data_IF_400765369296
#
_entry.id   IF_400765369296
#
_cell.length_a   1.000
_cell.length_b   1.000
_cell.length_c   1.000
_cell.angle_alpha   90.00
_cell.angle_beta   90.00
_cell.angle_gamma   90.00
#
_symmetry.space_group_name_H-M   'P 1'
#
loop_
_entity.id
_entity.type
_entity.pdbx_description
1 polymer ?
#
# COMPACT_ATOMS: atom_id res chain seq x y z
N UNK A 1 11.43 -20.70 10.34
CA UNK A 1 10.31 -19.28 10.42
C UNK A 1 9.53 -18.93 11.51
N UNK A 2 8.89 -20.14 12.19
CA UNK A 2 8.49 -19.54 13.34
C UNK A 2 9.20 -18.86 14.89
N UNK A 3 10.12 -19.21 14.91
CA UNK A 3 10.91 -18.82 15.87
C UNK A 3 11.47 -17.18 15.55
N UNK A 4 11.36 -16.79 14.56
CA UNK A 4 11.46 -15.35 13.89
C UNK A 4 10.44 -14.55 13.65
N UNK A 5 9.27 -15.25 13.66
CA UNK A 5 7.74 -14.69 13.64
C UNK A 5 7.93 -14.33 15.23
N UNK A 6 8.02 -15.23 16.29
CA UNK A 6 7.83 -14.94 17.81
C UNK A 6 8.57 -13.77 17.84
N UNK A 7 9.70 -13.75 17.67
CA UNK A 7 10.86 -12.85 17.92
C UNK A 7 10.32 -11.42 17.51
N UNK A 8 9.92 -11.47 16.44
CA UNK A 8 9.30 -10.09 15.59
C UNK A 8 7.99 -10.01 16.16
N UNK A 9 7.31 -10.68 16.49
CA UNK A 9 5.98 -10.43 17.15
C UNK A 9 5.91 -9.85 18.25
N UNK A 10 7.23 -10.51 19.45
CA UNK A 10 7.50 -9.70 20.74
C UNK A 10 7.66 -8.16 20.97
N UNK A 11 9.00 -7.97 19.29
CA UNK A 11 9.49 -7.10 19.54
C UNK A 11 8.23 -5.99 18.80
N UNK A 12 7.43 -6.10 17.84
CA UNK A 12 6.49 -4.93 17.41
C UNK A 12 5.05 -5.48 18.97
N UNK A 13 4.98 -6.04 20.12
CA UNK A 13 3.94 -5.29 20.45
C UNK A 13 4.66 -4.74 21.36
N UNK A 14 5.87 -4.69 21.94
CA UNK A 14 6.77 -4.13 22.96
C UNK A 14 7.17 -2.52 22.26
N UNK A 15 7.43 -2.63 20.98
CA UNK A 15 7.69 -1.15 20.24
C UNK A 15 5.94 -0.48 20.32
N UNK A 16 5.49 -0.98 19.82
CA UNK A 16 3.53 -0.45 19.23
C UNK A 16 3.33 0.83 20.40
N UNK A 17 4.18 0.63 21.69
CA UNK A 17 3.82 1.58 22.62
C UNK A 17 4.91 2.64 22.36
N UNK A 18 5.98 2.85 21.76
CA UNK A 18 7.15 3.78 21.43
C UNK A 18 6.72 4.84 19.91
N UNK A 19 5.75 4.11 19.27
CA UNK A 19 5.17 5.44 18.51
C UNK A 19 4.58 4.20 16.98
N UNK A 20 3.90 5.11 16.14
CA UNK A 20 3.46 4.54 14.91
C UNK A 20 4.61 4.32 14.03
N UNK A 21 5.76 5.12 14.20
CA UNK A 21 6.69 4.99 12.79
C UNK A 21 7.12 3.89 13.17
N UNK A 22 7.99 3.36 14.32
CA UNK A 22 8.68 2.32 14.92
C UNK A 22 7.68 0.78 14.37
N UNK A 23 6.70 0.69 15.30
CA UNK A 23 5.46 -0.52 14.50
C UNK A 23 5.43 -1.20 13.30
N UNK A 24 5.18 0.52 12.65
CA UNK A 24 5.35 0.43 11.37
C UNK A 24 6.50 -0.41 10.17
N UNK A 25 7.46 0.40 10.95
CA UNK A 25 9.04 0.08 10.34
C UNK A 25 9.23 -1.47 10.48
N UNK A 26 8.93 -1.76 11.47
CA UNK A 26 9.25 -3.51 11.93
C UNK A 26 8.87 -4.31 11.51
N UNK A 27 7.23 -4.26 11.42
CA UNK A 27 6.02 -4.59 10.08
C UNK A 27 6.80 -4.71 8.92
N UNK A 28 7.04 -3.68 8.53
CA UNK A 28 7.37 -3.66 6.45
C UNK A 28 8.44 -4.40 6.45
N UNK A 29 9.64 -4.09 7.70
CA UNK A 29 11.18 -5.21 7.62
C UNK A 29 10.76 -6.81 8.12
N UNK A 30 9.19 -7.10 8.74
CA UNK A 30 9.21 -7.96 8.95
C UNK A 30 9.07 -8.53 7.80
N UNK A 31 8.24 -7.73 6.62
CA UNK A 31 7.50 -8.69 5.40
C UNK A 31 8.85 -8.56 4.53
N UNK A 32 9.57 -7.80 4.29
CA UNK A 32 10.69 -7.58 3.49
C UNK A 32 11.42 -8.66 3.86
N UNK A 33 11.99 -9.03 5.04
CA UNK A 33 12.65 -10.27 5.09
C UNK A 33 11.99 -11.67 4.95
N UNK A 34 10.87 -11.72 5.43
CA UNK A 34 10.08 -13.14 5.14
C UNK A 34 10.22 -13.33 3.32
N UNK A 35 9.88 -12.02 2.59
CA UNK A 35 10.44 -12.05 1.16
C UNK A 35 11.76 -13.00 0.51
N UNK A 36 12.29 -11.96 1.52
CA UNK A 36 14.00 -12.33 1.12
C UNK A 36 14.15 -14.40 1.41
N UNK A 37 13.55 -14.65 2.66
CA UNK A 37 13.74 -15.68 2.98
C UNK A 37 12.78 -16.87 1.82
N UNK A 38 11.92 -16.08 1.06
CA UNK A 38 10.82 -16.81 0.77
C UNK A 38 11.43 -17.44 -0.80
N UNK A 39 12.28 -15.97 -1.62
CA UNK A 39 12.94 -16.03 -2.49
C UNK A 39 14.26 -16.65 -2.56
N UNK A 40 15.00 -16.99 -1.59
CA UNK A 40 16.00 -17.59 -1.06
C UNK A 40 15.66 -19.55 -1.12
N UNK A 41 14.44 -19.80 -0.32
CA UNK A 41 14.30 -20.53 -0.74
C UNK A 41 13.22 -21.96 -2.12
N UNK A 42 12.13 -20.59 -2.47
CA UNK A 42 11.80 -21.33 -3.87
C UNK A 42 12.66 -21.51 -5.25
N UNK A 43 14.22 -19.90 -4.89
CA UNK A 43 15.58 -20.38 -6.05
C UNK A 43 16.03 -21.37 -5.72
N UNK A 44 16.13 -21.92 -4.35
CA UNK A 44 17.14 -22.90 -3.85
C UNK A 44 16.40 -24.49 -4.87
N UNK A 45 14.99 -24.44 -4.23
CA UNK A 45 14.58 -25.00 -4.65
C UNK A 45 13.98 -25.54 -6.13
N UNK A 46 14.04 -24.63 -6.92
CA UNK A 46 13.78 -24.65 -8.44
C UNK A 46 14.87 -24.46 -9.27
N UNK A 47 16.26 -24.03 -8.77
CA UNK A 47 17.39 -24.19 -9.81
C UNK A 47 17.64 -22.93 -9.83
N UNK A 48 17.10 -22.48 -10.13
CA UNK A 48 16.36 -20.82 -11.19
C UNK A 48 15.85 -19.80 -10.02
N UNK A 49 15.68 -18.36 -10.74
CA UNK A 49 15.71 -17.81 -10.02
C UNK A 49 13.99 -17.74 -9.72
N UNK A 50 13.66 -17.30 -8.60
CA UNK A 50 11.89 -17.25 -8.32
C UNK A 50 11.40 -15.95 -8.89
N UNK A 51 9.99 -15.80 -9.27
CA UNK A 51 9.19 -15.21 -9.44
C UNK A 51 8.06 -14.86 -8.74
N UNK A 52 8.13 -13.98 -8.32
CA UNK A 52 7.35 -13.50 -7.11
C UNK A 52 5.99 -12.27 -6.96
N UNK A 53 4.93 -12.50 -7.04
CA UNK A 53 4.00 -11.23 -6.75
C UNK A 53 3.15 -11.19 -5.30
N UNK A 54 3.86 -10.21 -4.95
CA UNK A 54 2.96 -9.49 -4.27
C UNK A 54 1.97 -8.84 -3.84
N UNK A 55 0.76 -9.22 -3.27
CA UNK A 55 -0.30 -7.90 -3.13
C UNK A 55 -0.45 -7.58 -1.87
N UNK A 56 -0.17 -6.44 -2.01
CA UNK A 56 -0.42 -5.35 -0.55
C UNK A 56 -1.37 -3.72 -1.17
N UNK A 57 -1.60 -3.46 0.03
CA UNK A 57 -1.62 -2.09 -0.20
C UNK A 57 -0.86 -0.93 -0.48
N UNK A 58 -0.81 0.08 -1.43
CA UNK A 58 0.43 1.16 -2.24
C UNK A 58 1.13 1.28 -0.98
N UNK A 59 0.70 1.68 0.33
CA UNK A 59 1.22 2.24 1.25
C UNK A 59 2.82 1.76 1.40
N UNK A 60 2.40 0.28 1.32
CA UNK A 60 3.69 -0.76 1.46
C UNK A 60 4.61 -0.95 0.63
N UNK A 61 4.02 -0.76 -0.89
CA UNK A 61 4.30 -1.11 -2.37
C UNK A 61 5.22 -0.02 -2.95
N UNK A 62 4.52 1.28 -2.87
CA UNK A 62 5.14 2.15 -3.02
C UNK A 62 6.47 2.64 -2.96
N UNK A 63 7.69 3.30 -3.47
CA UNK A 63 8.75 3.81 -2.74
C UNK A 63 8.58 4.55 -1.75
N UNK A 64 8.96 4.42 -0.35
CA UNK A 64 9.01 5.52 0.51
C UNK A 64 9.62 6.83 0.41
N UNK A 65 10.66 6.18 -0.34
CA UNK A 65 11.69 7.39 -0.40
C UNK A 65 11.38 8.27 -1.28
N UNK A 66 10.23 8.65 -2.14
CA UNK A 66 9.68 9.31 -2.99
C UNK A 66 8.77 10.01 -2.41
N UNK A 67 8.23 9.68 -1.07
CA UNK A 67 7.02 10.43 -0.55
C UNK A 67 7.63 10.92 0.90
N UNK A 68 6.57 11.79 1.73
CA UNK A 68 6.78 12.52 3.07
C UNK A 68 6.99 11.81 4.16
N UNK A 69 6.49 10.89 3.66
CA UNK A 69 6.39 9.68 4.87
C UNK A 69 8.02 9.41 5.39
N UNK A 70 8.84 8.87 4.06
CA UNK A 70 10.25 9.55 4.37
C UNK A 70 11.09 10.12 5.36
N UNK A 71 10.08 11.47 5.29
CA UNK A 71 10.86 12.46 5.61
C UNK A 71 10.73 12.79 8.03
N UNK A 72 9.54 11.45 7.75
CA UNK A 72 9.09 11.06 9.23
C UNK A 72 9.90 9.62 9.81
N UNK A 73 10.58 9.39 8.74
CA UNK A 73 11.67 8.16 9.11
C UNK A 73 10.77 6.79 9.18
N UNK A 74 9.37 6.86 8.48
CA UNK A 74 9.01 5.47 7.57
C UNK A 74 9.96 4.90 6.40
N UNK A 75 9.89 3.93 6.33
CA UNK A 75 10.67 3.03 5.02
C UNK A 75 8.92 1.79 4.95
N UNK A 76 9.11 1.26 3.93
CA UNK A 76 8.11 0.77 3.04
C UNK A 76 8.70 -0.66 2.36
N UNK A 77 8.02 -1.90 2.32
CA UNK A 77 8.25 -3.13 1.52
C UNK A 77 9.17 -2.68 0.22
N UNK A 78 8.29 -1.68 -0.36
CA UNK A 78 8.90 -1.43 -2.14
C UNK A 78 9.97 -0.40 -1.64
N UNK A 79 10.43 0.25 -0.97
CA UNK A 79 11.44 0.65 -0.82
C UNK A 79 12.49 -0.76 -0.48
N UNK A 80 12.63 -1.31 0.55
CA UNK A 80 13.09 -2.17 1.25
C UNK A 80 13.75 -3.44 0.02
N UNK A 81 12.55 -3.77 -0.96
CA UNK A 81 12.90 -4.89 -1.94
C UNK A 81 13.47 -3.66 -3.14
N UNK A 82 13.05 -2.76 -3.43
CA UNK A 82 14.57 -2.21 -4.56
C UNK A 82 15.75 -2.06 -3.68
N UNK A 83 15.88 -1.92 -2.45
CA UNK A 83 17.29 -1.54 -2.02
C UNK A 83 18.19 -2.98 -2.17
N UNK A 84 17.39 -4.11 -1.70
CA UNK A 84 17.52 -5.74 -1.82
C UNK A 84 18.12 -5.79 -3.29
N UNK A 85 17.29 -5.96 -4.35
CA UNK A 85 17.33 -6.52 -5.44
C UNK A 85 17.08 -5.62 -6.45
N UNK A 86 17.50 -4.15 -6.32
CA UNK A 86 17.52 -3.19 -7.18
C UNK A 86 16.18 -3.08 -8.27
N UNK A 87 15.93 -1.77 -8.68
CA UNK A 87 15.13 -1.45 -9.49
C UNK A 87 15.01 -2.39 -11.03
N UNK A 88 15.72 -3.08 -11.65
CA UNK A 88 15.44 -3.40 -12.60
C UNK A 88 14.54 -5.33 -12.10
N UNK A 89 14.94 -5.66 -10.80
CA UNK A 89 14.99 -6.88 -10.40
C UNK A 89 12.75 -6.47 -10.29
N UNK A 90 12.39 -5.61 -9.55
CA UNK A 90 11.40 -5.24 -8.80
C UNK A 90 11.01 -4.45 -9.46
N UNK A 91 9.46 -4.47 -9.93
CA UNK A 91 8.78 -3.65 -10.29
C UNK A 91 7.44 -3.45 -9.46
N UNK A 92 7.49 -2.21 -8.81
CA UNK A 92 6.22 -1.76 -8.46
C UNK A 92 5.17 -0.89 -9.18
N UNK A 93 3.87 -1.41 -8.97
CA UNK A 93 2.75 -1.52 -9.53
C UNK A 93 1.27 -0.57 -8.49
N UNK A 94 1.41 0.76 -8.47
CA UNK A 94 0.52 1.00 -7.67
C UNK A 94 -1.18 1.40 -8.44
N UNK A 95 -2.25 1.16 -7.22
CA UNK A 95 -3.45 2.02 -7.82
C UNK A 95 -4.09 2.85 -7.56
N UNK A 96 -4.81 3.79 -8.36
CA UNK A 96 -5.82 5.17 -7.84
C UNK A 96 -7.28 4.93 -8.25
N UNK A 97 -7.98 6.16 -7.65
CA UNK A 97 -9.30 5.64 -7.71
C UNK A 97 -9.68 7.31 -7.60
N UNK A 98 -10.55 7.66 -8.61
CA UNK A 98 -11.66 9.05 -8.32
C UNK A 98 -12.36 9.28 -7.16
N UNK A 99 -13.34 8.49 -7.47
CA UNK A 99 -14.41 8.44 -6.57
C UNK A 99 -14.94 7.18 -6.25
N UNK A 100 -16.66 7.15 -6.27
CA UNK A 100 -17.23 5.69 -6.00
C UNK A 100 -17.05 5.15 -4.53
N UNK A 101 -17.27 3.89 -4.20
CA UNK A 101 -17.24 3.43 -2.56
C UNK A 101 -15.98 1.93 -2.40
N UNK A 102 -15.68 2.09 -1.12
CA UNK A 102 -14.72 1.63 -0.49
C UNK A 102 -15.54 0.87 1.03
N UNK A 103 -15.18 -0.11 1.10
CA UNK A 103 -15.34 -1.05 2.52
C UNK A 103 -14.21 -0.91 3.29
N UNK A 104 -14.97 -0.20 4.26
CA UNK A 104 -13.63 0.58 5.13
C UNK A 104 -15.09 1.33 7.05
N UNK A 105 -13.90 1.33 7.95
CA UNK A 105 -14.06 1.08 9.17
C UNK A 105 -14.38 2.64 9.42
N UNK A 106 -14.76 3.47 10.43
CA UNK A 106 -14.45 4.56 11.03
C UNK A 106 -13.45 4.89 12.17
N UNK A 107 -13.12 3.98 12.17
CA UNK A 107 -11.94 3.49 13.85
C UNK A 107 -11.67 2.62 13.78
N UNK A 108 -10.68 2.36 14.25
CA UNK A 108 -9.87 1.41 14.78
C UNK A 108 -10.82 -0.09 16.19
N UNK A 109 -10.72 -1.15 15.11
CA UNK A 109 -11.70 -2.03 15.86
C UNK A 109 -13.53 -2.03 15.73
N UNK A 110 -13.69 -0.36 14.52
CA UNK A 110 -15.18 -0.90 14.41
C UNK A 110 -15.59 -1.31 13.04
N UNK A 111 -16.66 -1.82 13.14
CA UNK A 111 -17.03 -2.62 11.82
C UNK A 111 -16.62 -1.92 10.56
N UNK A 112 -16.33 -2.64 9.76
CA UNK A 112 -16.21 -2.02 8.21
C UNK A 112 -17.87 -1.95 7.61
N UNK A 113 -17.91 -0.61 6.68
CA UNK A 113 -19.09 0.03 6.24
C UNK A 113 -18.93 0.29 5.08
N UNK A 114 -19.60 0.16 4.00
CA UNK A 114 -19.86 0.43 2.51
C UNK A 114 -19.49 2.40 2.86
N UNK A 115 -19.08 2.79 2.37
CA UNK A 115 -18.44 4.27 2.77
C UNK A 115 -18.20 4.79 1.12
N UNK A 116 -18.93 6.78 0.62
CA UNK A 116 -18.40 7.08 -0.09
C UNK A 116 -17.03 7.96 -0.42
N UNK A 117 -16.61 7.35 -1.05
CA UNK A 117 -15.21 8.26 -1.48
C UNK A 117 -15.61 9.41 -2.08
N UNK A 118 -15.00 10.65 -1.50
CA UNK A 118 -14.99 11.71 -2.05
C UNK A 118 -14.08 12.21 -3.34
N UNK A 119 -14.86 12.68 -4.71
CA UNK A 119 -14.15 13.27 -5.67
C UNK A 119 -12.73 13.34 -5.27
N UNK A 120 -11.43 13.28 -5.81
CA UNK A 120 -9.95 13.10 -5.94
C UNK A 120 -10.00 14.84 -5.15
N UNK A 121 -8.90 15.24 -4.55
CA UNK A 121 -8.67 16.79 -4.19
C UNK A 121 -8.20 17.46 -5.62
N UNK A 122 -8.46 18.89 -6.06
CA UNK A 122 -8.07 19.31 -6.91
C UNK A 122 -6.58 19.18 -6.93
N UNK A 123 -5.87 18.95 -8.23
CA UNK A 123 -4.77 18.74 -8.81
C UNK A 123 -3.71 17.77 -7.75
N UNK A 124 -4.58 17.00 -7.06
CA UNK A 124 -3.94 15.23 -6.57
C UNK A 124 -3.80 14.40 -7.76
N UNK A 125 -2.86 13.31 -7.24
CA UNK A 125 -2.85 12.25 -8.67
C UNK A 125 -4.14 11.76 -9.23
N UNK A 126 -5.38 11.84 -8.52
CA UNK A 126 -6.71 11.23 -8.65
C UNK A 126 -7.10 12.17 -9.34
N UNK A 127 -6.97 13.65 -9.15
CA UNK A 127 -7.10 14.60 -10.18
C UNK A 127 -7.19 14.58 -11.53
N UNK A 128 -5.85 14.17 -11.16
CA UNK A 128 -5.23 14.65 -12.53
C UNK A 128 -5.80 13.56 -13.60
N UNK A 129 -5.49 12.11 -13.43
CA UNK A 129 -5.79 11.11 -14.07
C UNK A 129 -7.15 11.20 -14.30
N UNK A 130 -8.52 11.86 -14.01
CA UNK A 130 -9.69 12.09 -14.01
C UNK A 130 -9.80 12.76 -15.14
N UNK A 131 -8.96 13.80 -14.95
CA UNK A 131 -8.81 14.90 -16.16
C UNK A 131 -8.78 14.07 -17.27
N UNK A 132 -8.00 13.27 -17.40
CA UNK A 132 -8.11 12.37 -18.46
C UNK A 132 -9.35 11.94 -19.51
N UNK A 133 -10.21 12.12 -18.89
CA UNK A 133 -11.63 11.69 -19.26
C UNK A 133 -11.45 9.95 -19.58
N UNK A 134 -10.62 8.90 -19.23
CA UNK A 134 -10.22 7.47 -19.43
C UNK A 134 -10.66 7.08 -18.01
N UNK A 135 -11.39 6.60 -18.06
CA UNK A 135 -12.52 5.18 -16.93
C UNK A 135 -11.73 4.22 -16.33
N UNK A 136 -10.66 4.21 -17.25
CA UNK A 136 -9.73 3.43 -16.29
C UNK A 136 -8.55 3.09 -17.46
N UNK A 137 -7.12 2.97 -16.66
CA UNK A 137 -6.25 2.84 -17.88
C UNK A 137 -4.76 1.93 -17.29
N UNK A 138 -4.12 1.40 -17.67
CA UNK A 138 -2.05 1.24 -17.10
C UNK A 138 -1.76 2.08 -17.93
N UNK A 139 -0.61 2.71 -17.52
CA UNK A 139 0.43 3.53 -16.89
C UNK A 139 1.83 2.97 -16.67
N UNK A 140 2.67 2.56 -17.47
CA UNK A 140 4.10 2.55 -17.76
C UNK A 140 4.64 3.85 -17.49
N UNK A 141 5.26 4.22 -16.30
CA UNK A 141 6.07 4.86 -16.17
C UNK A 141 7.69 4.48 -16.39
N UNK A 142 7.82 3.55 -16.65
CA UNK A 142 9.55 3.29 -17.15
C UNK A 142 10.08 3.30 -18.16
N UNK A 143 8.81 3.82 -19.29
CA UNK A 143 9.06 4.21 -20.48
C UNK A 143 9.99 5.61 -21.09
N UNK A 144 11.29 4.97 -21.73
CA UNK A 144 12.04 5.77 -21.71
C UNK A 144 11.24 7.08 -22.38
N UNK A 145 11.22 8.31 -22.51
CA UNK A 145 11.34 9.27 -22.90
C UNK A 145 9.99 9.77 -23.02
N UNK A 146 8.97 9.09 -21.70
CA UNK A 146 7.46 9.81 -21.61
C UNK A 146 7.04 10.58 -20.80
N UNK A 147 6.71 11.68 -21.37
CA UNK A 147 6.42 12.88 -20.99
C UNK A 147 5.33 12.36 -19.69
N UNK A 148 4.47 11.34 -19.95
CA UNK A 148 3.74 11.47 -18.43
C UNK A 148 4.68 11.33 -17.02
N UNK A 149 5.66 10.18 -17.63
CA UNK A 149 6.54 9.63 -16.32
C UNK A 149 7.36 11.19 -15.99
N UNK A 150 7.66 12.22 -16.96
CA UNK A 150 8.42 12.94 -16.48
C UNK A 150 7.60 14.08 -16.08
N UNK A 151 6.21 14.74 -16.15
CA UNK A 151 5.17 15.42 -15.73
C UNK A 151 4.72 15.02 -13.81
N UNK A 152 4.38 13.03 -14.23
CA UNK A 152 4.35 12.78 -12.81
C UNK A 152 5.89 12.91 -11.91
N UNK A 153 6.95 13.18 -11.84
CA UNK A 153 7.75 13.39 -10.87
C UNK A 153 7.59 14.36 -10.15
N UNK A 154 6.81 15.50 -11.01
CA UNK A 154 6.50 16.62 -9.76
C UNK A 154 5.59 16.30 -8.39
N UNK A 155 6.11 16.70 -7.75
CA UNK A 155 5.41 16.80 -6.27
C UNK A 155 4.24 16.98 -6.16
N UNK A 156 2.92 16.07 -6.04
CA UNK A 156 1.72 16.15 -5.55
C UNK A 156 0.84 15.12 -4.52
N UNK A 157 -0.38 15.68 -4.21
CA UNK A 157 -0.76 14.74 -3.15
C UNK A 157 -1.38 13.65 -3.65
N UNK A 158 -1.41 12.35 -3.03
CA UNK A 158 -1.96 11.25 -3.41
C UNK A 158 -2.46 10.40 -2.36
N UNK A 159 -3.85 10.14 -2.80
CA UNK A 159 -4.67 9.76 -1.70
C UNK A 159 -4.35 8.12 -1.83
N UNK A 160 -4.43 7.82 0.32
CA UNK A 160 -4.40 6.43 0.64
C UNK A 160 -5.55 5.89 1.53
N UNK A 161 -6.22 4.87 1.01
CA UNK A 161 -7.10 4.71 1.79
C UNK A 161 -7.52 3.46 1.88
N UNK A 162 -6.77 2.95 3.41
CA UNK A 162 -6.73 1.68 4.57
C UNK A 162 -7.99 1.58 4.85
N UNK A 163 -7.63 0.64 6.62
CA UNK A 163 -9.12 -0.45 6.57
C UNK A 163 -9.79 0.85 7.89
N UNK A 164 -9.44 2.40 7.87
CA UNK A 164 -10.20 3.29 8.18
C UNK A 164 -10.11 4.45 7.00
N UNK A 165 -11.31 4.77 6.65
CA UNK A 165 -12.05 6.21 5.90
C UNK A 165 -12.51 7.06 6.66
N UNK A 166 -11.89 8.59 6.61
CA UNK A 166 -12.52 9.61 7.36
C UNK A 166 -12.31 10.63 5.77
N UNK A 167 -13.78 10.57 5.23
CA UNK A 167 -14.34 11.87 4.42
C UNK A 167 -14.48 13.24 4.56
N UNK A 168 -14.60 13.34 6.22
CA UNK A 168 -14.45 14.76 6.54
C UNK A 168 -12.94 15.40 6.71
N UNK A 169 -12.27 14.76 7.43
CA UNK A 169 -10.98 14.67 7.39
C UNK A 169 -9.93 14.56 6.28
N UNK A 170 -10.43 14.20 5.18
CA UNK A 170 -9.69 13.10 4.03
C UNK A 170 -8.54 13.63 3.78
N UNK A 171 -8.20 15.19 3.64
CA UNK A 171 -6.82 15.85 3.11
C UNK A 171 -5.88 15.85 4.57
N UNK A 172 -6.47 15.80 5.51
CA UNK A 172 -5.11 15.68 6.50
C UNK A 172 -4.95 14.01 6.86
N UNK A 173 -5.61 13.13 6.96
CA UNK A 173 -5.82 11.69 7.23
C UNK A 173 -5.85 10.80 6.10
N UNK A 174 -5.76 10.94 4.85
CA UNK A 174 -5.74 10.38 3.79
C UNK A 174 -4.57 10.48 2.92
N UNK A 175 -4.00 11.80 2.89
CA UNK A 175 -3.11 12.15 1.37
C UNK A 175 -1.87 13.13 1.89
N UNK A 176 -1.16 12.55 0.61
CA UNK A 176 0.13 12.80 1.48
C UNK A 176 1.30 13.39 -0.06
N UNK A 177 1.78 13.67 0.38
CA UNK A 177 2.88 14.25 -0.84
C UNK A 177 3.66 13.36 -1.03
N UNK A 178 3.96 12.88 -3.01
CA UNK A 178 4.61 11.80 -3.48
C UNK A 178 5.63 12.43 -4.90
N UNK A 179 6.05 12.21 -5.02
CA UNK A 179 6.79 11.86 -6.57
C UNK A 179 6.33 10.44 -7.35
N UNK A 180 5.32 10.60 -8.25
CA UNK A 180 4.73 9.09 -8.31
C UNK A 180 5.15 8.46 -9.01
N UNK A 181 6.32 9.02 -10.20
CA UNK A 181 7.53 8.14 -10.68
C UNK A 181 8.85 8.01 -10.23
N UNK A 182 8.79 8.30 -9.55
CA UNK A 182 10.08 7.57 -8.51
C UNK A 182 9.25 6.80 -7.29
N UNK A 183 8.01 6.68 -6.89
CA UNK A 183 7.09 6.23 -6.23
C UNK A 183 6.78 4.78 -7.12
N UNK A 184 6.51 4.59 -8.07
CA UNK A 184 5.73 3.49 -8.91
C UNK A 184 6.50 3.21 -10.21
N UNK A 185 6.80 1.99 -10.71
CA UNK A 185 7.05 1.62 -12.05
C UNK A 185 5.83 1.83 -13.20
N UNK A 186 4.78 1.87 -12.62
CA UNK A 186 3.19 1.76 -13.19
C UNK A 186 2.12 2.03 -12.30
N UNK A 187 1.20 2.50 -13.43
CA UNK A 187 -0.49 2.83 -12.10
C UNK A 187 -1.28 2.01 -13.04
N UNK A 188 -1.88 2.00 -12.16
CA UNK A 188 -3.53 1.52 -12.47
C UNK A 188 -4.44 2.41 -11.96
N UNK A 189 -5.09 3.33 -13.07
CA UNK A 189 -6.53 3.86 -12.75
C UNK A 189 -7.42 3.65 -12.63
N UNK A 190 -8.64 3.27 -12.18
CA UNK A 190 -9.73 2.83 -12.15
C UNK A 190 -10.90 4.46 -11.55
N UNK A 191 -11.50 5.08 -12.25
CA UNK A 191 -11.99 6.22 -12.24
C UNK A 191 -13.10 5.98 -10.97
N UNK A 192 -14.10 5.30 -11.61
CA UNK A 192 -14.73 4.91 -10.18
C UNK A 192 -14.61 3.66 -9.65
N UNK A 193 -15.08 2.97 -8.35
CA UNK A 193 -14.89 1.97 -7.70
C UNK A 193 -15.97 1.63 -6.87
N UNK A 194 -16.15 0.62 -6.68
CA UNK A 194 -17.35 -0.23 -5.74
C UNK A 194 -16.53 -0.73 -4.37
N UNK A 195 -17.45 -0.67 -3.63
CA UNK A 195 -16.67 -1.73 -1.88
C UNK A 195 -17.23 -2.90 -2.52
N UNK A 196 -15.95 -3.51 -2.15
CA UNK A 196 -16.00 -5.15 -2.20
C UNK A 196 -16.92 -5.75 -1.32
N UNK A 197 -17.66 -6.26 -1.37
CA UNK A 197 -18.42 -7.62 -0.30
C UNK A 197 -17.42 -8.61 0.53
N UNK A 198 -17.99 -9.37 1.56
CA UNK A 198 -17.14 -10.53 1.94
C UNK A 198 -17.74 -11.70 0.80
N UNK A 199 -16.90 -12.57 0.99
CA UNK A 199 -16.93 -13.84 -0.07
C UNK A 199 -17.86 -14.26 0.55
N UNK A 200 -17.93 -14.62 2.00
CA UNK A 200 -18.81 -15.55 2.66
C UNK A 200 -19.85 -14.42 3.43
N UNK A 201 -21.54 -14.74 2.55
CA UNK A 201 -22.79 -13.78 2.99
C UNK A 201 -23.13 -14.97 4.20
N UNK A 202 -22.95 -14.26 5.35
CA UNK A 202 -23.67 -14.92 6.75
C UNK A 202 -23.47 -16.25 7.00
N UNK A 203 -21.65 -16.37 7.68
CA UNK A 203 -21.68 -16.42 8.83
C UNK A 203 -22.30 -15.90 10.30
N UNK A 204 -23.12 -16.36 10.91
CA UNK A 204 -23.38 -15.56 12.22
C UNK A 204 -21.66 -15.74 12.78
N UNK A 205 -21.38 -14.42 13.54
CA UNK A 205 -20.62 -14.11 14.35
C UNK A 205 -19.97 -15.04 15.12
N UNK A 206 -19.50 -16.21 14.30
CA UNK A 206 -18.77 -17.33 15.74
C UNK A 206 -17.95 -17.21 16.57
N UNK A 207 -18.03 -17.42 17.82
CA UNK A 207 -17.23 -17.18 18.83
C UNK A 207 -15.70 -17.24 17.89
N UNK A 208 -15.37 -17.49 17.22
CA UNK A 208 -13.99 -17.40 17.01
C UNK A 208 -12.92 -16.31 16.76
N UNK A 209 -12.13 -15.86 17.43
CA UNK A 209 -10.95 -14.96 17.37
C UNK A 209 -10.91 -14.33 16.09
N UNK A 210 -10.78 -13.35 15.35
CA UNK A 210 -10.36 -12.94 14.40
C UNK A 210 -8.91 -13.22 13.70
N UNK A 211 -8.94 -14.14 12.61
CA UNK A 211 -7.84 -14.21 12.02
C UNK A 211 -6.40 -13.58 12.32
N UNK A 212 -6.59 -12.26 12.50
CA UNK A 212 -5.34 -11.59 12.61
C UNK A 212 -5.52 -10.98 13.61
N UNK A 213 -5.26 -11.26 15.10
CA UNK A 213 -5.01 -10.52 16.44
C UNK A 213 -4.23 -10.03 16.94
N UNK A 214 -3.82 -9.28 17.42
CA UNK A 214 -5.06 -7.74 17.36
C UNK A 214 -5.54 -7.64 16.18
N UNK A 215 -6.40 -7.09 15.55
CA UNK A 215 -7.26 -7.17 14.46
C UNK A 215 -6.45 -5.29 14.30
N UNK A 216 -5.58 -5.34 13.45
CA UNK A 216 -4.79 -4.29 12.80
C UNK A 216 -4.11 -2.93 13.85
N UNK A 217 -3.77 -3.21 14.87
CA UNK A 217 -3.31 -2.11 15.19
C UNK A 217 -1.89 -2.11 14.97
#
# INVERSE_FOLDING_TARGET
>A
QNARLVMNAEEYYRTMFQGRVSSWNLRDRHMADTLEALDAHLTGRAGKSAKIVVWEHNSHLGDARATEVADMGEWNVGQLTREHWGRRAVRLIGFSTYHGTVTAASGWDEPPQTKRVNPGLPHSYEDVFHQTGLSHFYLDLRQPGSLAAEALREGRLQRAIGVVYLPRTERQSHYFFARLSDQFDAMIHIDETHAVGPLERGGAAGDEPPETYPSGL
#
